data_IF_591772097009
#
_entry.id   IF_591772097009
#
_cell.length_a   1.000
_cell.length_b   1.000
_cell.length_c   1.000
_cell.angle_alpha   90.00
_cell.angle_beta   90.00
_cell.angle_gamma   90.00
#
_symmetry.space_group_name_H-M   'P 1'
#
loop_
_entity.id
_entity.type
_entity.pdbx_description
1 polymer ?
#
# COMPACT_ATOMS: atom_id res chain seq x y z
N UNK A 1 7.34 6.75 -16.23
CA UNK A 1 7.64 5.42 -15.39
C UNK A 1 7.41 5.17 -14.08
N UNK A 2 6.73 4.09 -14.20
CA UNK A 2 6.00 3.97 -12.62
C UNK A 2 7.18 3.71 -11.14
N UNK A 3 6.78 4.22 -9.83
CA UNK A 3 7.57 3.87 -9.24
C UNK A 3 8.41 2.32 -9.41
N UNK A 4 7.29 1.70 -8.75
CA UNK A 4 7.69 0.37 -8.88
C UNK A 4 8.59 -0.23 -10.40
N UNK A 5 8.24 0.15 -11.19
CA UNK A 5 8.98 0.05 -12.45
C UNK A 5 10.66 0.29 -12.37
N UNK A 6 11.11 1.56 -11.36
CA UNK A 6 11.82 2.04 -11.48
C UNK A 6 12.91 1.21 -10.28
N UNK A 7 12.34 0.72 -9.00
CA UNK A 7 12.57 0.24 -8.55
C UNK A 7 12.89 -1.41 -8.98
N UNK A 8 12.28 -2.02 -9.82
CA UNK A 8 12.74 -3.32 -10.45
C UNK A 8 13.87 -2.93 -11.81
N UNK A 9 14.27 -1.91 -12.34
CA UNK A 9 15.28 -1.81 -12.75
C UNK A 9 16.12 -1.45 -12.04
N UNK A 10 16.49 -0.94 -10.85
CA UNK A 10 17.26 -0.58 -9.86
C UNK A 10 18.07 -1.62 -9.52
N UNK A 11 16.80 -2.77 -8.60
CA UNK A 11 17.23 -4.19 -8.47
C UNK A 11 17.91 -5.16 -9.42
N UNK A 12 17.38 -4.95 -10.36
CA UNK A 12 17.91 -5.76 -11.96
C UNK A 12 19.41 -4.87 -12.01
N UNK A 13 19.20 -3.99 -12.27
CA UNK A 13 21.15 -3.06 -11.96
C UNK A 13 21.99 -3.15 -10.77
N UNK A 14 21.86 -4.45 -10.13
CA UNK A 14 22.31 -4.44 -8.62
C UNK A 14 22.67 -3.93 -7.46
N UNK A 15 21.64 -2.74 -7.77
CA UNK A 15 21.33 -2.05 -6.82
C UNK A 15 20.68 -3.38 -5.34
N UNK A 16 20.98 -2.77 -4.19
CA UNK A 16 20.12 -3.78 -2.83
C UNK A 16 19.17 -2.52 -2.39
N UNK A 17 17.86 -3.10 -3.27
CA UNK A 17 16.89 -2.05 -2.71
C UNK A 17 15.66 -3.27 -3.30
N UNK A 18 14.35 -2.75 -3.04
CA UNK A 18 13.20 -3.35 -2.38
C UNK A 18 11.53 -2.69 -2.15
N UNK A 19 10.85 -3.48 -1.97
CA UNK A 19 9.28 -2.50 -1.54
C UNK A 19 8.55 -3.60 -0.84
N UNK A 20 8.64 -2.94 0.75
CA UNK A 20 7.40 -3.65 1.78
C UNK A 20 6.04 -3.90 0.87
N UNK A 21 5.54 -5.27 0.64
CA UNK A 21 3.91 -5.37 0.49
C UNK A 21 3.48 -5.60 1.47
N UNK A 22 2.38 -5.21 2.08
CA UNK A 22 1.62 -5.16 3.35
C UNK A 22 0.34 -5.67 2.94
N UNK A 23 0.01 -7.18 3.43
CA UNK A 23 -0.57 -7.66 2.74
C UNK A 23 -1.95 -7.96 3.82
N UNK A 24 -2.34 -6.68 4.33
CA UNK A 24 -3.38 -6.87 5.27
C UNK A 24 -4.08 -5.42 5.33
N UNK A 25 -6.05 -5.89 5.89
CA UNK A 25 -6.53 -4.91 5.98
C UNK A 25 -6.86 -4.07 7.51
N UNK A 26 -6.46 -4.69 8.21
CA UNK A 26 -6.27 -4.66 10.51
C UNK A 26 -5.54 -3.09 9.88
N UNK A 27 -6.86 -2.26 10.96
CA UNK A 27 -6.48 -0.89 10.79
C UNK A 27 -5.47 -0.08 10.94
N UNK A 28 -4.61 -0.91 12.45
CA UNK A 28 -3.81 -0.82 12.93
C UNK A 28 -2.31 -0.82 12.36
N UNK A 29 -2.34 -2.11 11.51
CA UNK A 29 -1.53 -2.86 10.35
C UNK A 29 -1.19 -1.53 9.55
N UNK A 30 -2.28 -0.98 8.97
CA UNK A 30 -2.01 -0.10 7.78
C UNK A 30 -1.55 1.06 8.37
N UNK A 31 -1.55 1.21 9.54
CA UNK A 31 -1.64 3.17 10.16
C UNK A 31 0.40 2.64 10.49
N UNK A 32 0.36 1.41 11.29
CA UNK A 32 2.30 1.35 11.27
C UNK A 32 2.62 1.00 9.90
N UNK A 33 2.50 0.77 8.67
CA UNK A 33 3.03 0.51 7.43
C UNK A 33 3.10 1.91 7.38
N UNK A 34 2.07 2.58 7.45
CA UNK A 34 2.37 4.09 6.84
C UNK A 34 3.35 5.05 7.48
N UNK A 35 2.96 4.71 9.12
CA UNK A 35 4.55 5.73 9.82
C UNK A 35 5.73 4.39 9.65
N UNK A 36 5.78 3.49 9.64
CA UNK A 36 7.40 3.04 9.06
C UNK A 36 8.01 3.54 7.05
N UNK A 37 6.96 3.90 6.67
CA UNK A 37 7.15 4.23 5.11
C UNK A 37 7.70 5.54 5.10
N UNK A 38 7.28 6.54 6.53
CA UNK A 38 7.14 8.02 6.06
C UNK A 38 9.19 7.96 6.48
N UNK A 39 9.16 7.15 7.99
CA UNK A 39 10.55 6.66 8.62
C UNK A 39 11.51 6.26 7.63
N UNK A 40 11.24 5.38 6.49
CA UNK A 40 12.25 4.86 6.09
C UNK A 40 12.03 5.55 4.53
N UNK A 41 11.61 7.31 4.35
CA UNK A 41 11.62 7.70 3.08
C UNK A 41 11.54 6.68 2.50
N UNK A 42 10.05 6.07 2.12
CA UNK A 42 10.20 5.13 1.11
C UNK A 42 8.80 4.71 0.70
N UNK A 43 8.82 4.17 -0.98
CA UNK A 43 7.12 3.78 -1.10
C UNK A 43 6.52 2.73 -0.41
N UNK A 44 5.22 2.78 0.20
CA UNK A 44 4.61 1.82 0.47
C UNK A 44 3.53 1.47 -0.28
N UNK A 45 3.24 0.02 -0.45
CA UNK A 45 2.50 -1.17 -1.33
C UNK A 45 1.80 -1.72 -0.20
N UNK A 46 0.43 -1.42 -0.40
CA UNK A 46 -0.37 -2.09 0.23
C UNK A 46 -1.49 -3.15 -0.19
N UNK A 47 -2.15 -4.12 -0.47
CA UNK A 47 -2.38 -4.99 -1.29
C UNK A 47 -3.73 -5.61 -0.18
N UNK A 48 -5.16 -6.25 -0.84
CA UNK A 48 -6.16 -7.07 -0.23
C UNK A 48 -5.79 -8.17 -1.32
N UNK A 49 -6.07 -9.00 -0.86
CA UNK A 49 -6.43 -10.71 -1.70
C UNK A 49 -8.43 -10.43 -2.07
N UNK A 50 -8.45 -11.50 -2.97
CA UNK A 50 -9.18 -11.45 -3.55
C UNK A 50 -10.89 -11.80 -2.24
N UNK A 51 -10.24 -12.73 -1.47
CA UNK A 51 -10.95 -13.31 -0.12
C UNK A 51 -11.61 -11.91 0.55
N UNK A 52 -10.48 -10.71 0.66
CA UNK A 52 -10.56 -9.69 1.30
C UNK A 52 -12.02 -9.11 1.09
N UNK A 53 -11.22 -8.45 -0.46
CA UNK A 53 -11.92 -7.41 -1.17
C UNK A 53 -12.17 -7.51 -2.61
N UNK A 54 -13.69 -8.17 -2.80
CA UNK A 54 -13.88 -8.19 -4.40
C UNK A 54 -15.26 -7.22 -4.38
N UNK A 55 -15.89 -7.36 -5.58
CA UNK A 55 -16.93 -7.00 -6.08
C UNK A 55 -18.24 -6.63 -5.60
N UNK A 56 -18.41 -7.75 -4.46
CA UNK A 56 -19.00 -8.30 -3.56
C UNK A 56 -19.06 -7.88 -2.15
N UNK A 57 -18.32 -7.47 -1.44
CA UNK A 57 -17.08 -6.85 -0.67
C UNK A 57 -16.25 -7.87 0.41
N UNK A 58 -16.26 -9.25 -0.42
CA UNK A 58 -15.40 -10.31 0.32
C UNK A 58 -15.48 -10.31 1.65
N UNK A 59 -15.00 -10.74 3.04
CA UNK A 59 -14.75 -11.12 4.21
C UNK A 59 -15.25 -9.54 4.77
N UNK A 60 -14.21 -8.59 4.19
CA UNK A 60 -14.20 -7.19 4.84
C UNK A 60 -15.51 -6.51 4.73
N UNK A 61 -16.46 -6.61 3.40
CA UNK A 61 -17.28 -5.95 3.36
C UNK A 61 -17.35 -4.57 2.47
N UNK A 62 -16.12 -4.50 1.72
CA UNK A 62 -15.10 -3.32 0.89
C UNK A 62 -14.93 -4.13 -0.41
N UNK A 63 -15.67 -3.13 -1.15
CA UNK A 63 -15.50 -3.33 -2.80
C UNK A 63 -13.52 -2.80 -3.27
N UNK A 64 -13.08 -3.02 -3.75
CA UNK A 64 -11.44 -2.58 -4.08
C UNK A 64 -11.31 -0.60 -4.28
N UNK A 65 -12.83 -0.04 -4.37
CA UNK A 65 -13.00 1.34 -4.24
C UNK A 65 -13.06 1.77 -3.02
N UNK A 66 -13.89 1.14 -2.15
CA UNK A 66 -14.37 1.25 -0.64
C UNK A 66 -12.89 0.99 -0.39
N UNK A 67 -11.82 -0.11 -0.44
CA UNK A 67 -10.45 -0.70 0.27
C UNK A 67 -9.73 0.47 0.04
N UNK A 68 -9.71 1.17 -1.29
CA UNK A 68 -8.94 2.25 -1.56
C UNK A 68 -9.22 3.48 -0.95
N UNK A 69 -10.12 3.81 -0.57
CA UNK A 69 -10.54 4.89 0.24
C UNK A 69 -10.51 5.02 1.60
N UNK A 70 -10.82 3.63 2.24
CA UNK A 70 -10.02 3.13 3.31
C UNK A 70 -8.32 3.51 3.70
N UNK A 71 -7.80 3.10 2.80
CA UNK A 71 -6.71 2.96 2.86
C UNK A 71 -5.97 4.71 3.26
N UNK A 72 -6.41 5.71 1.78
CA UNK A 72 -6.29 6.90 1.84
C UNK A 72 -6.43 7.97 2.67
N UNK A 73 -8.12 7.24 4.25
CA UNK A 73 -8.39 8.06 4.79
C UNK A 73 -7.53 7.88 6.58
N UNK A 74 -6.94 6.64 6.08
CA UNK A 74 -5.95 6.21 7.01
C UNK A 74 -4.91 7.17 7.24
N UNK A 75 -4.25 7.31 5.59
CA UNK A 75 -2.95 8.27 5.53
C UNK A 75 -3.12 9.18 5.54
N UNK A 76 -4.42 10.09 5.47
CA UNK A 76 -4.53 11.54 6.35
C UNK A 76 -4.28 12.04 7.59
N UNK A 77 -5.35 10.71 7.91
CA UNK A 77 -4.65 10.56 9.72
C UNK A 77 -3.34 11.01 10.02
N UNK A 78 -2.75 9.98 9.29
CA UNK A 78 -0.93 9.79 9.92
C UNK A 78 -0.39 11.25 9.75
N UNK A 79 -1.04 11.99 8.73
CA UNK A 79 0.03 13.17 8.04
C UNK A 79 0.59 12.74 7.08
N UNK A 80 -0.02 11.61 6.14
CA UNK A 80 1.20 10.89 4.95
C UNK A 80 0.79 12.21 3.63
N UNK A 81 0.74 13.54 4.13
CA UNK A 81 0.61 14.31 2.58
C UNK A 81 1.59 15.08 2.22
N UNK A 82 2.66 14.39 2.36
CA UNK A 82 3.93 14.95 1.35
C UNK A 82 4.73 14.23 0.92
N UNK A 83 4.76 12.86 0.37
CA UNK A 83 5.43 11.64 -0.28
C UNK A 83 5.22 10.34 -0.93
N UNK A 84 4.62 10.67 -1.84
CA UNK A 84 4.23 9.02 -2.94
C UNK A 84 3.83 8.34 -1.96
N UNK A 85 2.70 8.15 -1.76
CA UNK A 85 1.96 6.38 -1.62
C UNK A 85 1.60 5.99 -2.86
N UNK A 86 2.06 5.05 -3.29
CA UNK A 86 1.96 3.98 -4.17
C UNK A 86 0.85 2.63 -3.70
N UNK A 87 -0.39 3.07 -3.48
CA UNK A 87 -1.33 1.97 -3.03
C UNK A 87 -1.60 0.83 -4.32
N UNK A 88 -1.51 0.24 -4.35
CA UNK A 88 -1.41 -0.92 -5.00
C UNK A 88 -2.95 -2.34 -5.16
N UNK A 89 -3.83 -2.13 -5.05
CA UNK A 89 -5.13 -3.17 -4.98
C UNK A 89 -4.90 -3.94 -5.75
N UNK A 90 -3.86 -5.06 -5.63
CA UNK A 90 -4.29 -5.85 -6.25
C UNK A 90 -5.99 -7.09 -5.90
N UNK A 91 -6.11 -7.24 -6.82
CA UNK A 91 -7.73 -8.06 -6.82
C UNK A 91 -7.40 -9.54 -7.03
#
# INVERSE_FOLDING_TARGET
>A
MHPLEKIVQQHKSGKQNGIYSVCSAHPLVIEAALLQALDDDSFLLIEATSNQVDQFGGYTGMTPADFYQYVIEKAKMSVFLSKSLSLVVTI
#
